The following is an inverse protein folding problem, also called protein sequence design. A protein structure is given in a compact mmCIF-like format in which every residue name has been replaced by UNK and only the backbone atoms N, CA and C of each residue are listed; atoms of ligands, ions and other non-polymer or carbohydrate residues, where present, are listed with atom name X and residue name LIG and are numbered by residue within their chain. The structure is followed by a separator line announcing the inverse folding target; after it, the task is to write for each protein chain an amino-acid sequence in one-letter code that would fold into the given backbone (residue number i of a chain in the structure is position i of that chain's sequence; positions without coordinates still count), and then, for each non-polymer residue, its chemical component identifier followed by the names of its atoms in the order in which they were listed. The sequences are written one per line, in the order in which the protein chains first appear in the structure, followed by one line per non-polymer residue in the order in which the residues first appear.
data_IF_437526407529
#
_entry.id   IF_437526407529
#
_cell.length_a   1.000
_cell.length_b   1.000
_cell.length_c   1.000
_cell.angle_alpha   90.00
_cell.angle_beta   90.00
_cell.angle_gamma   90.00
#
_symmetry.space_group_name_H-M   'P 1'
#
loop_
_entity.id
_entity.type
_entity.pdbx_description
1 polymer ?
#
# COMPACT_ATOMS: atom_id res chain seq x y z
N UNK A 1 12.41 -16.13 9.99
CA UNK A 1 12.43 -18.15 10.22
C UNK A 1 11.45 -18.36 10.80
N UNK A 2 10.42 -19.18 10.16
CA UNK A 2 9.38 -20.31 11.15
C UNK A 2 9.88 -21.10 11.31
N UNK A 3 9.42 -22.32 12.26
CA UNK A 3 9.65 -23.63 12.92
C UNK A 3 8.27 -24.20 12.50
N UNK A 4 8.40 -25.51 11.79
CA UNK A 4 7.40 -25.89 11.41
C UNK A 4 6.80 -27.10 12.01
N UNK A 5 8.02 -27.63 13.19
CA UNK A 5 7.14 -28.81 14.06
C UNK A 5 6.69 -28.18 15.25
N UNK A 6 6.41 -26.52 15.58
CA UNK A 6 5.41 -25.93 16.30
C UNK A 6 3.67 -25.39 15.37
N UNK A 7 2.83 -25.45 16.48
CA UNK A 7 1.58 -25.58 16.27
C UNK A 7 1.40 -24.45 14.89
N UNK A 8 0.69 -24.42 14.13
CA UNK A 8 0.44 -23.14 12.77
C UNK A 8 1.83 -22.46 12.59
N UNK A 9 3.16 -23.54 12.80
CA UNK A 9 4.07 -22.46 11.57
C UNK A 9 4.47 -21.45 12.43
N UNK A 10 4.43 -21.07 13.29
CA UNK A 10 4.71 -19.30 14.22
C UNK A 10 6.36 -19.00 13.62
N UNK A 11 6.64 -17.64 13.27
CA UNK A 11 7.86 -16.94 13.29
C UNK A 11 8.43 -16.94 14.28
N UNK A 12 9.67 -17.44 14.94
CA UNK A 12 10.72 -17.68 15.71
C UNK A 12 11.38 -16.80 15.83
N UNK A 13 11.74 -15.98 14.39
CA UNK A 13 13.18 -15.42 14.53
C UNK A 13 12.66 -14.20 13.07
N UNK A 14 12.98 -13.19 13.24
CA UNK A 14 12.25 -11.96 12.49
C UNK A 14 13.93 -10.39 12.75
N UNK A 15 14.34 -10.46 11.55
CA UNK A 15 15.57 -9.40 11.11
C UNK A 15 14.94 -7.73 11.43
N UNK A 16 15.51 -7.06 11.55
CA UNK A 16 15.06 -5.45 11.68
C UNK A 16 14.36 -4.92 10.21
N UNK A 17 15.14 -5.53 9.34
CA UNK A 17 14.37 -4.87 7.68
C UNK A 17 13.18 -5.68 7.56
N UNK A 18 12.78 -6.71 7.81
CA UNK A 18 11.16 -7.10 8.08
C UNK A 18 10.93 -6.21 9.04
N UNK A 19 10.85 -5.98 10.45
CA UNK A 19 9.72 -5.06 10.78
C UNK A 19 10.19 -3.50 10.25
N UNK A 20 10.82 -3.03 9.99
CA UNK A 20 10.85 -1.71 9.10
C UNK A 20 10.43 -1.74 7.46
N UNK A 21 10.13 -2.95 6.49
CA UNK A 21 9.36 -3.64 5.45
C UNK A 21 7.72 -3.26 6.40
N UNK A 22 7.20 -3.94 7.07
CA UNK A 22 5.96 -4.32 7.61
C UNK A 22 5.22 -3.63 8.38
N UNK A 23 6.39 -2.66 9.11
CA UNK A 23 5.85 -1.74 10.50
C UNK A 23 5.46 -2.51 11.74
N UNK A 24 5.46 -3.95 11.54
CA UNK A 24 5.34 -4.24 13.08
C UNK A 24 6.06 -4.44 13.90
N UNK A 25 5.91 -4.51 15.28
CA UNK A 25 7.62 -4.58 16.12
C UNK A 25 7.68 -5.49 16.10
N UNK A 26 8.98 -6.60 16.78
CA UNK A 26 8.87 -7.68 16.92
C UNK A 26 8.41 -8.13 17.72
N UNK A 27 7.84 -7.98 18.60
CA UNK A 27 6.87 -8.61 19.50
C UNK A 27 5.76 -9.17 19.35
N UNK A 28 5.42 -7.93 17.81
CA UNK A 28 3.72 -8.33 17.07
C UNK A 28 4.14 -9.30 16.28
N UNK A 29 5.83 -9.72 15.98
CA UNK A 29 5.48 -10.72 14.75
C UNK A 29 5.66 -12.60 15.24
N UNK A 30 7.03 -12.12 16.42
CA UNK A 30 6.90 -13.43 17.48
C UNK A 30 5.75 -14.32 17.33
N UNK A 31 5.80 -15.35 17.56
CA UNK A 31 4.85 -16.50 17.49
C UNK A 31 3.71 -15.76 16.36
N UNK A 32 3.68 -15.01 15.68
CA UNK A 32 2.20 -15.04 14.69
C UNK A 32 3.08 -16.47 13.05
N UNK A 33 1.69 -16.63 12.93
CA UNK A 33 2.24 -17.20 11.48
C UNK A 33 2.12 -16.04 10.32
N UNK A 34 3.13 -15.99 9.27
CA UNK A 34 3.07 -14.81 8.26
C UNK A 34 1.61 -14.48 7.54
N UNK A 35 0.70 -15.61 7.73
CA UNK A 35 -0.22 -15.22 6.97
C UNK A 35 -0.97 -13.57 7.68
N UNK A 36 -0.22 -13.29 8.52
CA UNK A 36 -1.01 -11.98 9.16
C UNK A 36 -0.91 -10.68 7.87
N UNK A 37 0.01 -10.66 7.68
CA UNK A 37 0.06 -9.85 6.11
C UNK A 37 -0.33 -10.00 5.06
N UNK A 38 -1.56 -11.11 5.46
CA UNK A 38 -2.51 -11.40 3.95
C UNK A 38 -3.54 -10.50 4.20
N UNK A 39 -3.79 -9.54 5.14
CA UNK A 39 -5.25 -9.14 5.16
C UNK A 39 -5.35 -7.31 5.82
N UNK A 40 -5.32 -6.35 5.65
CA UNK A 40 -5.26 -4.65 5.99
C UNK A 40 -5.33 -4.85 7.21
N UNK A 41 -6.15 -5.55 7.94
CA UNK A 41 -6.51 -5.44 9.46
C UNK A 41 -5.33 -6.71 10.50
N UNK A 42 -4.73 -7.10 9.95
CA UNK A 42 -3.49 -8.75 10.23
C UNK A 42 -4.47 -9.57 10.78
N UNK A 43 -5.83 -9.82 10.65
CA UNK A 43 -6.57 -10.91 11.21
C UNK A 43 -6.99 -12.02 10.16
N UNK A 44 -6.36 -13.09 10.24
CA UNK A 44 -6.26 -14.07 8.83
C UNK A 44 -6.31 -15.19 9.56
N UNK A 45 -7.31 -15.76 9.82
CA UNK A 45 -7.59 -16.88 10.62
C UNK A 45 -7.21 -18.18 9.44
N UNK A 46 -6.43 -19.59 10.02
CA UNK A 46 -5.82 -20.61 9.02
C UNK A 46 -7.04 -21.27 8.76
N UNK A 47 -7.21 -21.87 7.27
CA UNK A 47 -8.07 -22.09 6.16
C UNK A 47 -9.29 -21.49 5.75
N UNK A 48 -9.30 -19.66 6.39
CA UNK A 48 -10.30 -19.04 5.33
C UNK A 48 -9.88 -18.51 4.37
N UNK A 49 -11.14 -19.00 3.65
CA UNK A 49 -10.81 -18.15 2.16
C UNK A 49 -10.09 -16.78 2.28
N UNK A 50 -9.13 -16.56 1.18
CA UNK A 50 -8.56 -15.34 1.14
C UNK A 50 -9.14 -14.36 0.36
N UNK A 51 -9.45 -12.67 1.10
CA UNK A 51 -10.24 -11.75 0.47
C UNK A 51 -9.63 -10.53 -0.40
N UNK A 52 -8.78 -10.53 0.30
CA UNK A 52 -7.45 -9.22 -0.17
C UNK A 52 -6.37 -9.93 -0.93
N UNK A 53 -6.22 -10.85 -0.77
CA UNK A 53 -5.17 -11.87 -1.94
C UNK A 53 -5.49 -12.98 -2.63
N UNK A 54 -5.14 -12.99 -3.56
CA UNK A 54 -5.16 -14.09 -4.45
C UNK A 54 -4.95 -15.73 -3.53
N UNK A 55 -6.13 -15.96 -3.91
CA UNK A 55 -6.31 -17.62 -3.18
C UNK A 55 -5.22 -18.61 -3.98
N UNK A 56 -5.28 -18.41 -5.12
CA UNK A 56 -4.62 -19.05 -6.01
C UNK A 56 -2.91 -18.97 -5.64
N UNK A 57 -2.34 -18.05 -5.52
CA UNK A 57 -0.98 -17.91 -5.23
C UNK A 57 -0.43 -18.37 -3.83
N UNK A 58 -1.78 -18.41 -2.45
CA UNK A 58 -1.71 -18.96 -1.38
C UNK A 58 -1.76 -19.95 -0.99
N UNK A 59 -2.53 -20.47 -2.08
CA UNK A 59 -2.95 -22.67 -2.01
C UNK A 59 -1.39 -23.00 -2.94
N UNK A 60 -0.62 -22.54 -4.06
CA UNK A 60 0.83 -22.85 -4.50
C UNK A 60 1.45 -22.68 -3.18
N UNK A 61 1.75 -21.28 -2.50
CA UNK A 61 2.37 -21.32 -0.99
C UNK A 61 2.46 -22.45 -0.45
N UNK A 62 0.85 -22.67 0.08
CA UNK A 62 0.37 -23.43 0.72
C UNK A 62 1.27 -25.27 0.45
N UNK A 63 0.90 -25.55 -0.93
CA UNK A 63 1.14 -26.80 -1.52
C UNK A 63 3.06 -26.87 -1.05
N UNK A 64 3.58 -26.20 -1.34
CA UNK A 64 4.83 -25.96 -1.68
C UNK A 64 5.26 -26.28 -0.37
N UNK A 65 5.03 -25.43 0.71
CA UNK A 65 5.79 -25.58 2.48
C UNK A 65 5.21 -27.17 2.93
N UNK A 66 3.93 -27.62 1.91
CA UNK A 66 4.07 -29.36 2.20
C UNK A 66 4.50 -29.97 1.86
N UNK A 67 4.92 -29.95 1.00
CA UNK A 67 5.99 -30.94 -0.06
C UNK A 67 7.54 -30.78 0.41
N UNK A 68 7.56 -29.24 0.98
CA UNK A 68 9.25 -28.99 1.67
C UNK A 68 9.66 -28.82 0.78
N UNK A 69 9.26 -28.18 -0.33
CA UNK A 69 9.88 -27.23 -1.62
C UNK A 69 10.28 -26.00 -1.44
N UNK A 70 11.12 -25.46 -1.95
CA UNK A 70 11.21 -24.13 -2.19
C UNK A 70 10.38 -23.72 -3.35
N UNK A 71 10.06 -22.15 -2.97
CA UNK A 71 9.07 -21.64 -3.35
C UNK A 71 9.14 -19.71 -3.74
N UNK A 72 9.00 -19.79 -4.49
CA UNK A 72 9.01 -18.03 -5.05
C UNK A 72 7.80 -17.67 -5.61
N UNK A 73 7.22 -16.72 -4.86
CA UNK A 73 5.73 -16.16 -5.24
C UNK A 73 5.46 -14.41 -4.96
N UNK A 74 5.11 -14.02 -6.25
CA UNK A 74 4.84 -12.85 -5.78
C UNK A 74 3.19 -12.74 -5.25
N UNK A 75 3.24 -12.17 -4.05
CA UNK A 75 1.37 -11.76 -4.01
C UNK A 75 1.15 -10.47 -2.95
N UNK A 76 0.13 -9.42 -3.16
CA UNK A 76 0.23 -8.38 -2.30
C UNK A 76 -0.18 -8.72 -1.12
N UNK A 77 0.74 -7.74 0.21
CA UNK A 77 0.75 -8.19 1.53
C UNK A 77 0.47 -6.42 2.00
N UNK A 78 -0.13 -6.58 3.11
CA UNK A 78 -0.13 -5.53 4.24
C UNK A 78 0.59 -5.31 5.25
N UNK A 79 1.01 -3.97 4.93
CA UNK A 79 1.94 -3.32 5.89
C UNK A 79 1.09 -3.19 7.56
N UNK A 80 1.52 -2.61 8.43
CA UNK A 80 0.53 -2.10 9.30
C UNK A 80 -0.02 -0.67 9.54
N UNK A 81 -1.08 -0.80 10.02
CA UNK A 81 -2.61 0.20 8.87
C UNK A 81 -3.24 0.27 7.59
N UNK A 82 -2.60 -1.47 6.96
CA UNK A 82 -3.44 -1.49 5.99
C UNK A 82 -2.60 -1.32 4.58
N UNK A 83 -2.07 -0.81 4.64
CA UNK A 83 -0.73 -0.18 3.44
C UNK A 83 -0.94 -1.45 2.28
N UNK A 84 -1.42 -1.71 1.19
CA UNK A 84 -0.78 -2.20 0.47
C UNK A 84 0.69 -2.77 -0.29
N UNK A 85 1.74 -3.71 -0.49
CA UNK A 85 2.58 -3.70 -0.88
C UNK A 85 2.72 -5.15 -1.90
N UNK A 86 3.60 -5.01 -2.88
CA UNK A 86 3.57 -6.43 -3.72
C UNK A 86 4.92 -6.84 -3.06
N UNK A 87 4.79 -8.10 -2.34
CA UNK A 87 5.50 -8.62 -2.10
C UNK A 87 6.29 -9.62 -2.85
N UNK A 88 7.42 -10.27 -3.11
CA UNK A 88 8.26 -11.14 -3.91
C UNK A 88 8.25 -12.21 -2.74
N UNK A 89 7.88 -12.89 -2.16
CA UNK A 89 7.99 -14.09 -0.72
C UNK A 89 8.93 -15.23 -1.73
N UNK A 90 10.19 -15.47 -1.46
CA UNK A 90 10.94 -16.93 -1.63
C UNK A 90 11.05 -17.46 0.38
N UNK A 91 10.37 -18.24 -0.11
CA UNK A 91 10.20 -19.54 0.68
C UNK A 91 11.50 -20.53 1.37
N UNK A 92 12.68 -20.99 1.73
CA UNK A 92 13.53 -21.83 1.81
C UNK A 92 13.70 -22.83 2.71
N UNK A 93 13.21 -24.33 2.57
CA UNK A 93 13.03 -25.27 3.50
C UNK A 93 14.42 -26.16 4.10
N UNK A 94 14.70 -25.18 5.83
CA UNK A 94 15.97 -26.11 6.13
C UNK A 94 15.85 -26.92 6.93
N UNK A 95 16.69 -28.14 6.53
CA UNK A 95 16.50 -29.19 7.14
C UNK A 95 17.42 -28.97 9.02
N UNK A 96 17.14 -29.63 9.81
CA UNK A 96 18.40 -29.29 11.57
C UNK A 96 18.21 -30.93 11.95
N UNK A 97 19.38 -31.07 11.86
CA UNK A 97 20.25 -32.01 12.61
C UNK A 97 19.88 -33.52 11.58
N UNK A 98 18.51 -33.69 10.87
CA UNK A 98 18.12 -34.95 10.45
C UNK A 98 17.81 -33.60 8.97
N UNK A 99 17.62 -35.01 8.46
CA UNK A 99 17.11 -34.79 6.62
C UNK A 99 15.14 -34.12 6.73
N UNK A 100 14.85 -34.46 7.92
CA UNK A 100 13.46 -33.82 8.12
C UNK A 100 13.41 -32.06 8.25
N UNK A 101 12.72 -30.70 7.72
CA UNK A 101 12.77 -30.07 7.59
C UNK A 101 12.15 -29.39 8.83
N UNK A 102 12.95 -28.90 9.62
CA UNK A 102 12.76 -27.85 10.79
C UNK A 102 12.33 -26.35 10.36
N UNK A 103 12.66 -25.91 9.79
CA UNK A 103 12.60 -24.53 9.37
C UNK A 103 12.08 -24.34 8.14
N UNK A 104 11.33 -23.08 8.39
CA UNK A 104 11.49 -22.33 6.74
C UNK A 104 12.18 -20.45 6.73
N UNK A 105 12.95 -20.18 5.93
CA UNK A 105 13.19 -19.27 5.73
C UNK A 105 12.68 -18.36 4.95
N UNK A 106 11.99 -17.04 5.14
CA UNK A 106 11.28 -16.50 4.31
C UNK A 106 12.27 -14.83 3.87
N UNK A 107 12.55 -15.08 3.02
CA UNK A 107 13.02 -13.32 2.21
C UNK A 107 11.77 -12.65 1.85
N UNK A 108 11.74 -11.83 1.76
CA UNK A 108 10.41 -10.53 1.54
C UNK A 108 11.33 -9.08 0.94
N UNK A 109 10.78 -8.92 -0.17
CA UNK A 109 11.17 -8.16 -0.86
C UNK A 109 9.62 -6.98 -1.69
N UNK A 110 9.58 -5.76 -1.14
CA UNK A 110 8.61 -4.81 -1.93
C UNK A 110 9.24 -4.92 -3.59
N UNK A 111 8.54 -5.13 -4.45
CA UNK A 111 8.74 -5.28 -5.86
C UNK A 111 8.52 -3.74 -6.20
N UNK A 112 7.77 -2.63 -5.65
CA UNK A 112 7.73 -1.67 -5.64
C UNK A 112 8.37 -0.77 -5.28
N UNK A 113 9.38 -0.59 -4.43
CA UNK A 113 10.70 -0.01 -3.66
C UNK A 113 11.52 -0.60 -4.00
N UNK A 114 11.45 -1.67 -4.65
CA UNK A 114 12.92 -2.22 -5.64
C UNK A 114 12.84 -3.13 -6.73
N UNK A 115 12.34 -2.03 -7.88
CA UNK A 115 12.34 -2.66 -9.20
C UNK A 115 12.96 -3.59 -9.47
N UNK A 116 14.74 -3.37 -9.88
CA UNK A 116 15.64 -3.81 -9.66
C UNK A 116 15.82 -5.19 -9.10
N UNK A 117 15.36 -5.70 -8.02
CA UNK A 117 15.54 -6.45 -7.49
C UNK A 117 15.58 -8.00 -8.44
N UNK A 118 14.84 -7.99 -9.59
CA UNK A 118 14.83 -9.33 -10.22
C UNK A 118 15.60 -8.79 -11.66
N UNK A 119 16.61 -9.94 -11.19
CA UNK A 119 18.14 -9.94 -12.64
C UNK A 119 17.56 -11.18 -12.79
N UNK A 120 17.18 -11.14 -14.26
CA UNK A 120 17.36 -12.66 -15.37
C UNK A 120 16.65 -13.24 -15.03
N UNK A 121 15.84 -13.77 -15.71
CA UNK A 121 15.17 -15.10 -15.75
C UNK A 121 15.34 -16.17 -16.53
N UNK A 122 16.45 -16.68 -15.70
CA UNK A 122 16.98 -18.25 -16.40
C UNK A 122 16.12 -18.99 -15.99
N UNK A 123 16.35 -20.58 -16.99
CA UNK A 123 15.18 -21.82 -17.13
C UNK A 123 14.97 -22.28 -15.50
N UNK A 124 14.23 -22.07 -14.77
CA UNK A 124 13.80 -22.58 -13.57
C UNK A 124 13.95 -21.95 -12.25
N UNK A 125 13.91 -20.28 -12.47
CA UNK A 125 13.63 -19.66 -10.95
C UNK A 125 14.34 -18.34 -11.74
N UNK A 126 13.66 -17.31 -11.09
CA UNK A 126 13.96 -15.54 -10.75
C UNK A 126 15.45 -15.74 -10.03
N UNK A 127 16.46 -14.88 -10.22
CA UNK A 127 17.32 -14.58 -9.49
C UNK A 127 16.95 -13.10 -9.08
N UNK A 128 16.78 -13.19 -7.26
CA UNK A 128 16.68 -12.12 -6.86
C UNK A 128 17.89 -11.53 -5.96
N UNK A 129 18.13 -10.33 -6.18
CA UNK A 129 18.80 -9.63 -5.12
C UNK A 129 18.18 -8.96 -3.82
N UNK A 130 18.21 -9.77 -2.38
CA UNK A 130 17.74 -9.03 -1.46
C UNK A 130 18.91 -8.29 -0.22
N UNK A 131 20.24 -7.86 -1.21
CA UNK A 131 20.88 -7.02 -0.62
C UNK A 131 20.07 -5.72 -1.07
N UNK A 132 19.77 -5.09 0.39
CA UNK A 132 19.28 -3.78 0.38
C UNK A 132 19.80 -3.02 1.72
N UNK A 133 20.64 -2.07 1.75
CA UNK A 133 21.28 -1.36 2.77
C UNK A 133 20.39 -0.73 3.53
N UNK A 134 19.58 0.15 2.63
CA UNK A 134 18.74 1.20 2.87
C UNK A 134 17.26 1.13 2.82
N UNK A 135 16.58 0.20 3.74
CA UNK A 135 15.14 0.15 3.44
C UNK A 135 14.31 1.09 4.57
N UNK A 136 14.18 2.40 4.13
CA UNK A 136 13.46 3.35 5.04
C UNK A 136 12.58 2.34 6.19
N UNK A 137 12.66 2.85 7.21
CA UNK A 137 11.52 2.21 8.60
C UNK A 137 10.05 2.37 8.31
N UNK A 138 9.55 2.17 7.74
CA UNK A 138 7.63 2.63 7.63
C UNK A 138 7.46 2.40 9.03
N UNK A 139 7.07 3.76 9.15
CA UNK A 139 6.56 4.20 10.64
C UNK A 139 5.28 4.45 10.13
N UNK A 140 4.30 3.11 11.04
CA UNK A 140 2.84 3.57 11.09
C UNK A 140 2.81 4.43 11.94
N UNK A 141 1.81 5.50 11.66
CA UNK A 141 0.51 6.42 13.05
C UNK A 141 -0.20 5.95 12.55
N UNK A 142 -0.87 5.79 13.93
CA UNK A 142 -2.54 5.38 14.07
C UNK A 142 -2.77 6.94 13.71
N UNK A 143 -3.95 6.72 12.85
CA UNK A 143 -4.98 8.10 12.90
C UNK A 143 -5.35 8.54 14.38
N UNK A 144 -4.68 10.42 14.52
CA UNK A 144 -4.89 10.56 15.51
C UNK A 144 -6.96 10.56 15.87
N UNK A 145 -7.21 10.10 16.93
CA UNK A 145 -8.76 9.70 17.11
C UNK A 145 -8.95 11.66 17.61
N UNK A 146 -9.80 12.07 16.94
CA UNK A 146 -9.95 13.50 17.22
C UNK A 146 -8.98 14.71 16.72
N UNK A 147 -8.03 14.73 15.48
CA UNK A 147 -7.69 15.85 15.12
C UNK A 147 -8.21 15.86 13.75
N UNK A 148 -9.64 16.27 13.59
CA UNK A 148 -10.57 16.83 12.40
C UNK A 148 -8.84 17.97 11.76
N UNK A 149 -7.93 17.02 10.79
CA UNK A 149 -6.82 17.48 10.51
C UNK A 149 -7.24 18.69 9.22
N UNK A 150 -7.41 19.75 9.42
CA UNK A 150 -7.73 20.85 8.93
C UNK A 150 -7.04 20.56 7.43
N UNK A 151 -8.35 20.04 6.41
CA UNK A 151 -7.46 19.47 5.54
C UNK A 151 -6.72 20.39 4.15
N UNK A 152 -5.86 20.34 4.66
CA UNK A 152 -4.50 20.95 3.69
C UNK A 152 -5.26 21.33 2.42
N UNK A 153 -5.63 22.54 2.05
CA UNK A 153 -6.40 22.77 0.91
C UNK A 153 -7.75 23.06 1.13
N UNK A 154 -8.29 22.78 2.53
CA UNK A 154 -9.76 23.24 2.45
C UNK A 154 -9.45 24.49 2.96
N UNK A 155 -9.90 25.39 2.45
CA UNK A 155 -10.10 26.88 2.69
C UNK A 155 -11.90 27.76 3.30
N UNK A 156 -12.91 27.14 3.56
CA UNK A 156 -13.87 27.09 3.73
C UNK A 156 -14.41 26.48 4.79
N UNK A 157 -14.23 26.99 6.11
CA UNK A 157 -14.92 25.96 7.40
C UNK A 157 -16.45 25.51 7.28
N UNK A 158 -16.53 24.70 8.66
CA UNK A 158 -17.96 23.95 8.10
C UNK A 158 -19.24 24.66 8.50
N UNK A 159 -18.76 26.45 9.51
CA UNK A 159 -20.09 27.11 9.44
C UNK A 159 -19.96 27.72 8.23
N UNK A 160 -19.11 27.99 6.95
CA UNK A 160 -18.91 28.47 6.15
C UNK A 160 -19.78 27.82 4.81
N UNK A 161 -19.48 26.54 4.87
CA UNK A 161 -20.35 26.18 3.88
C UNK A 161 -21.94 25.42 4.47
N UNK A 162 -22.34 25.60 5.65
CA UNK A 162 -23.73 25.88 5.89
C UNK A 162 -24.13 26.67 5.71
N UNK A 163 -23.40 27.83 5.89
CA UNK A 163 -23.73 29.39 5.45
C UNK A 163 -24.27 29.75 3.58
N UNK A 164 -23.75 29.03 2.97
CA UNK A 164 -23.56 28.81 1.75
C UNK A 164 -24.24 27.91 1.35
N UNK A 165 -24.72 26.69 1.98
CA UNK A 165 -25.96 25.48 1.90
C UNK A 165 -27.70 26.75 1.67
N UNK A 166 -27.19 27.21 3.10
CA UNK A 166 -28.70 27.64 3.28
C UNK A 166 -29.39 29.31 2.40
N UNK A 167 -27.95 29.55 1.93
CA UNK A 167 -28.19 30.73 0.79
C UNK A 167 -28.51 30.32 -0.90
N UNK A 168 -28.75 28.80 -0.58
CA UNK A 168 -28.59 28.39 -1.87
C UNK A 168 -29.90 28.26 -2.76
N UNK A 169 -30.18 29.51 -3.72
CA UNK A 169 -31.13 29.69 -4.22
C UNK A 169 -31.43 29.55 -6.03
N UNK A 170 -31.88 28.60 -6.61
CA UNK A 170 -31.73 28.12 -7.95
C UNK A 170 -32.40 28.70 -8.53
N UNK A 171 -33.50 29.68 -8.18
CA UNK A 171 -33.95 30.69 -9.67
C UNK A 171 -33.73 32.30 -8.99
N UNK A 172 -32.29 32.84 -8.27
CA UNK A 172 -32.29 33.91 -8.22
C UNK A 172 -30.94 34.51 -9.27
N UNK A 173 -31.11 35.46 -9.04
CA UNK A 173 -29.70 36.39 -9.73
C UNK A 173 -28.50 36.31 -9.35
N UNK A 174 -27.48 35.13 -9.30
CA UNK A 174 -26.67 34.58 -8.51
C UNK A 174 -25.50 35.73 -8.45
N UNK A 175 -24.95 36.63 -8.05
CA UNK A 175 -23.62 37.29 -7.67
C UNK A 175 -22.47 36.32 -8.00
N UNK A 176 -21.63 37.05 -8.87
CA UNK A 176 -20.40 36.16 -9.10
C UNK A 176 -19.42 36.03 -8.05
N UNK A 177 -19.79 36.67 -7.07
CA UNK A 177 -19.27 36.14 -5.80
C UNK A 177 -19.96 34.77 -5.25
N UNK A 178 -21.25 34.44 -5.33
CA UNK A 178 -21.90 33.71 -4.70
C UNK A 178 -21.50 32.35 -5.52
N UNK A 179 -21.53 32.51 -6.64
CA UNK A 179 -21.17 31.25 -7.44
C UNK A 179 -19.50 31.07 -7.66
N UNK A 180 -18.52 31.90 -7.52
CA UNK A 180 -16.97 31.73 -6.96
C UNK A 180 -17.10 31.05 -5.96
N UNK A 181 -17.88 31.12 -4.87
CA UNK A 181 -17.84 30.66 -2.99
C UNK A 181 -18.84 29.12 -3.57
N UNK A 182 -19.69 28.68 -4.34
CA UNK A 182 -20.12 27.16 -4.65
C UNK A 182 -18.78 27.12 -4.77
N UNK A 183 -18.45 27.46 -5.88
CA UNK A 183 -17.54 26.27 -7.26
C UNK A 183 -16.58 25.77 -6.35
N UNK A 184 -15.79 26.53 -5.38
CA UNK A 184 -15.22 26.42 -4.19
C UNK A 184 -15.41 25.29 -3.39
N UNK A 185 -16.73 25.74 -2.50
CA UNK A 185 -17.42 24.79 -1.76
C UNK A 185 -16.90 23.41 -2.37
N UNK A 186 -18.03 22.75 -3.55
CA UNK A 186 -17.87 21.84 -4.21
C UNK A 186 -16.37 21.50 -3.99
N UNK A 187 -15.56 22.15 -4.71
CA UNK A 187 -14.47 21.78 -4.76
C UNK A 187 -13.37 21.24 -4.16
N UNK A 188 -13.56 21.75 -2.84
CA UNK A 188 -13.09 21.19 -1.39
C UNK A 188 -13.61 20.27 -0.73
N UNK A 189 -15.02 20.11 -1.00
CA UNK A 189 -15.41 18.81 -0.32
C UNK A 189 -16.62 17.56 -0.87
N UNK A 190 -15.69 17.62 -2.78
CA UNK A 190 -15.70 16.61 -3.29
C UNK A 190 -14.80 15.56 -3.04
N UNK A 191 -15.76 13.84 -3.06
CA UNK A 191 -14.84 13.09 -3.29
C UNK A 191 -14.07 12.88 -4.50
N UNK A 192 -14.32 13.17 -5.64
CA UNK A 192 -13.58 12.81 -7.05
C UNK A 192 -12.19 13.34 -7.10
N UNK A 193 -11.59 13.54 -7.27
CA UNK A 193 -9.78 14.05 -7.50
C UNK A 193 -10.70 15.22 -8.81
N UNK A 194 -10.65 16.64 -8.85
CA UNK A 194 -10.81 17.52 -9.90
C UNK A 194 -9.23 18.35 -10.23
N UNK A 195 -9.16 18.08 -11.34
CA UNK A 195 -7.47 18.55 -11.23
C UNK A 195 -7.86 19.62 -12.83
N UNK A 196 -6.56 20.56 -12.80
CA UNK A 196 -6.35 21.29 -13.71
C UNK A 196 -5.02 20.73 -14.80
N UNK A 197 -5.02 20.80 -15.50
CA UNK A 197 -3.42 20.73 -16.22
C UNK A 197 -3.28 21.37 -17.40
N UNK A 198 -1.90 22.02 -17.60
CA UNK A 198 -1.39 22.79 -18.55
C UNK A 198 -1.45 22.13 -19.83
N UNK A 199 -1.49 22.87 -21.49
CA UNK A 199 -1.30 22.05 -22.52
C UNK A 199 0.04 20.95 -22.42
N UNK A 200 1.12 21.08 -21.14
CA UNK A 200 2.41 20.60 -21.21
C UNK A 200 1.96 19.02 -20.81
N UNK A 201 0.88 19.11 -19.69
CA UNK A 201 0.80 17.99 -19.34
C UNK A 201 0.66 18.23 -17.70
N UNK A 202 1.46 19.57 -17.48
CA UNK A 202 1.80 19.72 -15.79
C UNK A 202 0.57 19.82 -15.31
N UNK A 203 0.53 19.50 -13.13
CA UNK A 203 -0.79 20.09 -12.81
C UNK A 203 -0.96 21.61 -12.88
N UNK A 204 -1.78 22.39 -12.59
CA UNK A 204 -2.00 23.50 -12.40
C UNK A 204 -2.83 23.57 -11.24
N UNK A 205 -3.54 22.82 -10.67
CA UNK A 205 -4.06 22.68 -9.43
C UNK A 205 -4.98 21.04 -9.67
N UNK A 206 -5.05 20.70 -7.68
CA UNK A 206 -5.22 19.93 -7.74
C UNK A 206 -6.51 19.74 -6.69
N UNK A 207 -7.73 19.37 -6.50
CA UNK A 207 -8.55 19.30 -5.68
C UNK A 207 -8.20 18.87 -4.03
N UNK A 208 -8.48 18.96 -2.90
CA UNK A 208 -7.68 18.38 -1.48
C UNK A 208 -8.14 16.66 -1.66
N UNK A 209 -9.08 16.26 -2.44
CA UNK A 209 -9.62 14.65 -2.77
C UNK A 209 -8.05 13.89 -3.06
N UNK A 210 -7.50 14.92 -3.18
CA UNK A 210 -5.94 13.92 -4.46
C UNK A 210 -5.18 13.55 -3.40
N UNK A 211 -5.56 13.75 -2.23
CA UNK A 211 -4.69 13.46 -1.01
C UNK A 211 -5.05 11.71 -0.78
N UNK A 212 -6.47 11.92 -0.36
CA UNK A 212 -7.39 10.80 0.14
C UNK A 212 -7.08 9.88 -1.37
N UNK A 213 -7.10 10.03 -2.27
CA UNK A 213 -7.35 9.11 -3.68
C UNK A 213 -6.08 9.12 -3.89
N UNK A 214 -5.28 9.80 -4.24
CA UNK A 214 -3.91 9.44 -4.54
C UNK A 214 -2.61 9.31 -3.98
N UNK A 215 -3.04 9.26 -2.55
CA UNK A 215 -1.95 9.76 -1.12
C UNK A 215 -0.90 10.73 -1.73
N UNK A 216 -0.85 12.22 -2.46
CA UNK A 216 -0.41 12.37 -2.54
C UNK A 216 -0.75 14.11 -2.20
N UNK A 217 0.01 15.26 -1.21
CA UNK A 217 -0.31 16.22 -1.25
C UNK A 217 -0.32 17.13 -2.56
N UNK A 218 -1.76 17.60 -2.75
CA UNK A 218 -1.49 18.53 -4.06
C UNK A 218 -0.95 19.87 -4.17
N UNK A 219 0.19 20.08 -3.33
CA UNK A 219 1.09 21.03 -3.24
C UNK A 219 2.52 20.57 -3.71
N UNK A 220 2.49 19.05 -3.55
CA UNK A 220 3.62 18.48 -3.66
C UNK A 220 3.47 17.94 -5.67
N UNK A 221 1.93 17.83 -5.89
CA UNK A 221 2.13 17.68 -7.57
C UNK A 221 1.96 18.50 -8.54
N UNK A 222 1.38 20.21 -7.75
CA UNK A 222 1.37 20.99 -8.63
C UNK A 222 2.80 21.47 -9.71
N UNK A 223 3.05 21.55 -10.48
CA UNK A 223 4.19 21.78 -11.09
C UNK A 223 4.38 20.64 -11.90
N UNK A 224 4.15 19.35 -11.26
CA UNK A 224 4.63 17.75 -11.65
C UNK A 224 3.89 17.58 -13.24
N UNK A 225 4.44 16.71 -13.89
CA UNK A 225 3.66 16.02 -14.89
C UNK A 225 2.68 15.05 -14.76
N UNK A 226 1.52 15.12 -15.02
CA UNK A 226 0.53 14.04 -15.13
C UNK A 226 1.13 12.77 -14.78
N UNK A 227 2.34 12.26 -15.88
CA UNK A 227 2.99 11.11 -15.94
C UNK A 227 4.36 10.36 -14.15
N UNK A 228 4.24 11.63 -13.47
CA UNK A 228 4.45 11.42 -12.07
C UNK A 228 3.50 10.28 -11.46
N UNK A 229 2.21 10.25 -11.87
CA UNK A 229 1.48 9.31 -10.60
C UNK A 229 1.33 8.60 -12.07
N UNK A 230 1.16 8.05 -12.89
CA UNK A 230 0.97 7.00 -13.82
C UNK A 230 1.78 6.13 -13.79
N UNK A 231 1.40 4.99 -14.19
CA UNK A 231 2.35 3.90 -14.31
C UNK A 231 2.71 3.86 -15.70
N UNK A 232 3.97 3.85 -15.89
CA UNK A 232 4.76 3.60 -17.57
C UNK A 232 4.07 2.96 -18.14
N UNK A 233 3.09 1.73 -18.36
CA UNK A 233 2.83 1.03 -19.31
C UNK A 233 1.24 1.56 -19.78
N UNK A 234 1.21 2.50 -18.53
CA UNK A 234 -0.44 3.58 -18.60
C UNK A 234 -0.04 4.82 -19.60
N UNK A 235 1.45 4.94 -19.64
CA UNK A 235 1.96 6.25 -20.87
C UNK A 235 2.27 5.94 -22.07
N UNK A 236 0.53 6.13 -22.47
CA UNK A 236 1.13 5.52 -24.31
C UNK A 236 1.47 7.29 -25.15
N UNK A 237 3.08 7.57 -25.40
CA UNK A 237 2.83 8.19 -26.37
C UNK A 237 1.85 8.73 -27.59
N UNK A 238 1.13 9.48 -27.67
CA UNK A 238 0.14 10.04 -28.87
C UNK A 238 1.16 10.43 -29.82
N UNK A 239 1.42 9.15 -30.74
CA UNK A 239 2.26 9.55 -32.58
C UNK A 239 1.02 10.29 -33.62
#
# INVERSE_FOLDING_TARGET
VCDVTMNDCPIIYVSDNFQNLTGYSRHEIIGQNCRFLQAPDGKVEAGSKREFVDDGAVFNLKRMIQEGREVQQSLINYRKGGKPFLNLLTMIPIPWDTDEIRYFIGFQIDLVECPDAISGQELGGVTVNYKHSDIGQYIWTPPVPNQLESDNGQTLGVDDVSTLLQQYNPNGLVSDWHKSSWDKMLLENTDDVVHVISLKGLFLYLSPSCKRVLEYDGADLVGNPLSSVCHPSDIVPVT
#
